data_IF_576220538255
#
_entry.id   IF_576220538255
#
_cell.length_a   1.000
_cell.length_b   1.000
_cell.length_c   1.000
_cell.angle_alpha   90.00
_cell.angle_beta   90.00
_cell.angle_gamma   90.00
#
_symmetry.space_group_name_H-M   'P 1'
#
loop_
_entity.id
_entity.type
_entity.pdbx_description
1 polymer ?
#
# COMPACT_ATOMS: atom_id res chain seq x y z
N UNK A 1 -84.89 3.02 5.85
CA UNK A 1 -84.04 4.03 6.58
C UNK A 1 -82.83 4.19 6.30
N UNK A 2 -82.79 4.92 4.78
CA UNK A 2 -81.25 5.10 3.98
C UNK A 2 -81.23 6.44 4.19
N UNK A 3 -79.76 7.05 4.53
CA UNK A 3 -78.89 8.03 4.39
C UNK A 3 -77.50 8.32 4.26
N UNK A 4 -76.96 7.97 3.32
CA UNK A 4 -75.27 8.62 3.17
C UNK A 4 -74.65 9.69 3.69
N UNK A 5 -73.71 9.57 4.40
CA UNK A 5 -73.09 10.92 4.29
C UNK A 5 -71.15 10.51 3.96
N UNK A 6 -70.60 11.21 3.42
CA UNK A 6 -69.29 11.26 3.06
C UNK A 6 -68.51 11.55 3.83
N UNK A 7 -67.07 11.79 3.91
CA UNK A 7 -65.46 11.89 4.48
C UNK A 7 -64.80 11.35 4.80
N UNK A 8 -63.63 10.80 4.31
CA UNK A 8 -62.54 11.63 3.46
C UNK A 8 -61.55 11.28 2.76
N UNK A 9 -61.17 11.12 1.62
CA UNK A 9 -59.55 11.20 1.19
C UNK A 9 -58.81 11.28 1.52
N UNK A 10 -57.59 10.83 2.52
CA UNK A 10 -56.59 11.17 2.09
C UNK A 10 -55.59 11.16 1.14
N UNK A 11 -55.44 12.08 0.16
CA UNK A 11 -54.25 11.75 -0.79
C UNK A 11 -52.83 11.99 -0.02
N UNK A 12 -52.03 10.67 0.00
CA UNK A 12 -50.70 10.69 0.54
C UNK A 12 -49.99 10.87 -0.36
N UNK A 13 -49.28 12.23 -0.53
CA UNK A 13 -48.53 12.66 -1.47
C UNK A 13 -47.22 12.33 -1.64
N UNK A 14 -46.93 10.58 -1.47
CA UNK A 14 -45.39 10.55 -1.55
C UNK A 14 -44.53 11.65 -2.53
N UNK A 15 -43.50 12.58 -2.16
CA UNK A 15 -42.79 12.75 -3.20
C UNK A 15 -41.20 11.92 -2.85
N UNK A 16 -41.07 10.76 -3.88
CA UNK A 16 -40.02 10.41 -4.19
C UNK A 16 -39.09 11.54 -4.53
N UNK A 17 -38.46 11.69 -3.89
CA UNK A 17 -37.20 12.22 -3.59
C UNK A 17 -35.96 11.66 -4.68
N UNK A 18 -35.66 11.75 -5.76
CA UNK A 18 -34.89 11.20 -6.63
C UNK A 18 -33.70 11.84 -6.06
N UNK A 19 -32.58 11.20 -5.14
CA UNK A 19 -31.48 11.19 -4.67
C UNK A 19 -30.63 10.71 -5.83
N UNK A 20 -30.51 11.64 -7.18
CA UNK A 20 -29.34 11.50 -7.49
C UNK A 20 -28.01 11.46 -7.04
N UNK A 21 -28.01 10.21 -6.55
CA UNK A 21 -26.30 10.07 -6.02
C UNK A 21 -25.18 10.27 -7.07
N UNK A 22 -24.82 11.27 -7.46
CA UNK A 22 -24.10 11.31 -8.52
C UNK A 22 -22.33 10.82 -7.47
N UNK A 23 -22.35 9.55 -8.36
CA UNK A 23 -21.05 8.88 -8.15
C UNK A 23 -20.17 9.70 -8.69
N UNK A 24 -19.46 10.79 -7.66
CA UNK A 24 -18.26 11.54 -7.72
C UNK A 24 -17.38 10.06 -8.69
N UNK A 25 -16.83 10.01 -10.11
CA UNK A 25 -15.79 9.85 -10.78
C UNK A 25 -14.44 10.65 -9.89
N UNK A 26 -14.01 9.78 -8.92
CA UNK A 26 -12.49 10.38 -8.49
C UNK A 26 -11.72 10.98 -9.83
N UNK A 27 -11.41 11.63 -10.26
CA UNK A 27 -10.53 11.95 -10.94
C UNK A 27 -9.49 11.74 -10.50
N UNK A 28 -8.58 10.57 -11.57
CA UNK A 28 -7.60 10.06 -11.54
C UNK A 28 -6.45 10.94 -11.41
N UNK A 29 -5.60 10.95 -10.13
CA UNK A 29 -4.68 12.21 -9.89
C UNK A 29 -3.20 11.50 -11.24
N UNK A 30 -2.81 12.88 -11.78
CA UNK A 30 -1.58 12.57 -12.66
C UNK A 30 -0.48 13.30 -12.13
N UNK A 31 0.71 12.01 -11.92
CA UNK A 31 2.09 12.40 -11.52
C UNK A 31 3.12 13.20 -12.31
N UNK A 32 3.42 13.96 -11.53
CA UNK A 32 4.59 14.88 -12.40
C UNK A 32 6.09 14.31 -12.47
N UNK A 33 6.32 14.12 -13.85
CA UNK A 33 8.01 14.09 -14.09
C UNK A 33 8.76 14.77 -13.39
N UNK A 34 9.96 14.35 -13.23
CA UNK A 34 11.27 14.58 -12.60
C UNK A 34 11.55 13.91 -11.68
N UNK A 35 12.73 14.43 -10.76
CA UNK A 35 13.34 14.01 -9.63
C UNK A 35 12.23 13.55 -8.52
N UNK A 36 12.32 12.31 -8.05
CA UNK A 36 12.10 11.88 -7.08
C UNK A 36 12.66 11.16 -5.75
N UNK A 37 12.15 11.64 -4.60
CA UNK A 37 12.82 10.92 -3.37
C UNK A 37 12.24 10.26 -2.39
N UNK A 38 12.37 8.85 -1.91
CA UNK A 38 11.56 8.00 -1.22
C UNK A 38 12.19 8.14 -0.01
N UNK A 39 11.76 8.30 1.07
CA UNK A 39 12.33 8.11 2.59
C UNK A 39 11.35 7.13 3.79
N UNK A 40 12.18 6.22 4.25
CA UNK A 40 11.06 5.60 5.51
C UNK A 40 11.00 6.49 6.17
N UNK A 41 9.54 6.79 6.54
CA UNK A 41 8.61 7.78 7.54
C UNK A 41 8.86 7.21 8.98
N UNK A 42 8.18 6.18 9.14
CA UNK A 42 7.76 4.84 10.19
C UNK A 42 8.16 3.64 9.96
N UNK A 43 8.70 3.08 10.98
CA UNK A 43 8.68 1.40 11.16
C UNK A 43 7.86 0.83 12.32
N UNK A 44 6.69 0.07 12.15
CA UNK A 44 5.89 -0.65 13.39
C UNK A 44 6.58 -2.42 13.31
N UNK A 45 6.99 -2.86 14.40
CA UNK A 45 7.01 -3.95 14.98
C UNK A 45 5.83 -4.63 15.48
N UNK A 46 5.39 -5.49 14.85
CA UNK A 46 4.34 -6.49 16.02
C UNK A 46 4.66 -7.71 15.98
N UNK A 47 4.43 -8.55 17.38
CA UNK A 47 4.43 -9.92 17.74
C UNK A 47 5.89 -9.76 17.28
N UNK A 48 6.49 -9.69 17.47
CA UNK A 48 8.31 -9.07 17.41
C UNK A 48 8.50 -9.76 19.06
N UNK A 49 9.80 -10.92 19.36
CA UNK A 49 10.48 -10.87 20.23
C UNK A 49 11.50 -9.81 20.30
N UNK A 50 12.12 -9.69 21.96
CA UNK A 50 12.73 -7.97 21.94
C UNK A 50 14.10 -7.87 20.81
N UNK A 51 14.59 -9.17 21.07
CA UNK A 51 15.95 -9.68 20.36
C UNK A 51 15.58 -9.55 19.07
N UNK A 52 14.89 -10.11 18.26
CA UNK A 52 14.20 -9.84 16.61
C UNK A 52 14.12 -8.48 16.26
N UNK A 53 13.55 -7.76 17.35
CA UNK A 53 12.92 -6.37 17.14
C UNK A 53 14.43 -5.88 17.11
N UNK A 54 15.06 -6.07 18.13
CA UNK A 54 16.51 -5.08 18.04
C UNK A 54 17.36 -5.23 17.01
N UNK A 55 17.28 -6.63 16.27
CA UNK A 55 17.97 -6.98 15.31
C UNK A 55 17.47 -6.52 14.03
N UNK A 56 16.24 -5.82 13.94
CA UNK A 56 15.81 -5.47 12.48
C UNK A 56 15.87 -4.15 12.34
N UNK A 57 15.62 -3.50 13.65
CA UNK A 57 16.19 -1.87 14.08
C UNK A 57 17.53 -1.33 13.67
N UNK A 58 18.57 -2.59 13.87
CA UNK A 58 20.08 -2.21 13.24
C UNK A 58 20.09 -2.46 11.84
N UNK A 59 19.19 -3.76 11.07
CA UNK A 59 19.15 -3.39 9.81
C UNK A 59 18.54 -2.38 9.36
N UNK A 60 17.68 -2.17 10.02
CA UNK A 60 16.97 -0.88 9.00
C UNK A 60 17.47 0.69 9.28
N UNK A 61 18.25 0.49 10.49
CA UNK A 61 18.71 2.02 10.36
C UNK A 61 20.24 1.78 9.62
N UNK A 62 20.63 0.92 9.02
CA UNK A 62 21.65 0.89 8.18
C UNK A 62 21.00 1.03 6.31
N UNK A 63 19.81 0.95 6.41
CA UNK A 63 19.30 0.62 5.12
C UNK A 63 18.56 1.83 4.71
N UNK A 64 18.19 2.85 6.00
CA UNK A 64 17.52 3.85 5.78
C UNK A 64 18.09 4.87 4.94
N UNK A 65 18.24 4.33 3.62
CA UNK A 65 18.59 5.72 2.87
C UNK A 65 18.00 6.42 2.13
N UNK A 66 17.91 7.46 2.00
CA UNK A 66 17.26 8.98 0.73
C UNK A 66 18.18 7.90 -0.51
N UNK A 67 16.23 7.42 -0.89
CA UNK A 67 16.83 6.95 -2.76
C UNK A 67 16.59 8.42 -3.22
N UNK A 68 17.50 8.97 -4.47
CA UNK A 68 16.56 9.90 -5.27
C UNK A 68 16.62 8.91 -7.02
N UNK A 69 15.59 9.15 -7.54
CA UNK A 69 15.78 9.15 -9.03
C UNK A 69 15.04 9.83 -9.68
N UNK A 70 15.05 9.86 -11.05
CA UNK A 70 14.45 10.53 -12.00
C UNK A 70 13.61 9.53 -12.65
N UNK A 71 11.67 10.47 -12.50
CA UNK A 71 10.86 9.33 -13.20
C UNK A 71 10.31 9.93 -14.07
N UNK A 72 10.00 9.18 -15.38
CA UNK A 72 9.22 9.79 -16.63
C UNK A 72 7.80 9.16 -16.78
N UNK A 73 6.28 9.40 -15.63
CA UNK A 73 5.82 9.23 -15.15
C UNK A 73 4.53 9.00 -16.67
N UNK A 74 4.96 10.49 -17.51
CA UNK A 74 4.00 10.36 -18.72
C UNK A 74 2.61 10.42 -18.80
N UNK A 75 2.36 10.84 -17.27
CA UNK A 75 0.86 10.89 -17.27
C UNK A 75 0.38 10.14 -16.69
N UNK A 76 1.09 9.02 -16.16
CA UNK A 76 0.25 7.92 -15.86
C UNK A 76 0.72 7.40 -14.76
N UNK A 77 0.54 7.29 -13.37
CA UNK A 77 0.94 6.63 -12.21
C UNK A 77 1.17 4.91 -12.61
N UNK A 78 2.35 4.56 -12.72
CA UNK A 78 2.72 3.26 -12.64
C UNK A 78 3.70 2.87 -11.96
N UNK A 79 3.29 2.13 -11.06
CA UNK A 79 4.87 1.84 -9.89
C UNK A 79 6.25 1.20 -10.29
N UNK A 80 5.49 0.27 -11.76
CA UNK A 80 6.60 -0.21 -12.56
C UNK A 80 7.73 0.72 -13.08
N UNK A 81 7.20 1.87 -13.14
CA UNK A 81 8.58 2.93 -13.29
C UNK A 81 9.56 3.39 -12.34
N UNK A 82 9.01 3.14 -10.74
CA UNK A 82 10.02 3.18 -9.79
C UNK A 82 10.76 1.85 -9.70
N UNK A 83 10.50 0.96 -10.52
CA UNK A 83 11.54 -0.62 -10.39
C UNK A 83 13.07 -0.20 -9.94
N UNK A 84 13.47 1.08 -10.57
CA UNK A 84 14.68 1.36 -10.15
C UNK A 84 15.22 1.75 -8.67
N UNK A 85 14.29 2.26 -7.76
CA UNK A 85 14.21 2.20 -6.44
C UNK A 85 14.92 0.75 -5.65
N UNK A 86 14.76 -0.50 -6.34
CA UNK A 86 14.90 -1.36 -5.96
C UNK A 86 16.22 -1.90 -6.21
N UNK A 87 17.05 -1.44 -4.67
CA UNK A 87 18.26 -1.73 -4.70
C UNK A 87 18.92 -3.55 -4.91
N UNK A 88 17.63 -4.53 -5.00
CA UNK A 88 18.16 -5.95 -4.76
C UNK A 88 18.02 -6.33 -6.11
N UNK A 89 18.72 -7.03 -7.19
CA UNK A 89 18.46 -7.54 -8.75
C UNK A 89 17.66 -8.79 -8.45
N UNK A 90 17.80 -9.54 -7.05
CA UNK A 90 17.13 -11.07 -7.40
C UNK A 90 16.16 -10.41 -6.51
N UNK A 91 15.14 -9.08 -6.68
CA UNK A 91 13.98 -8.99 -6.33
C UNK A 91 13.10 -8.67 -6.99
N UNK A 92 11.76 -9.38 -7.57
CA UNK A 92 10.56 -9.03 -8.06
C UNK A 92 9.43 -8.49 -7.81
N UNK A 93 8.52 -7.45 -8.39
CA UNK A 93 7.65 -7.15 -7.70
C UNK A 93 6.62 -7.08 -8.54
N UNK A 94 5.43 -8.02 -8.24
CA UNK A 94 4.18 -7.89 -9.37
C UNK A 94 2.98 -6.99 -8.34
N UNK A 95 2.83 -6.05 -9.39
CA UNK A 95 1.73 -4.84 -9.14
C UNK A 95 0.13 -5.15 -9.75
N UNK A 96 -0.89 -4.78 -8.89
CA UNK A 96 -1.92 -4.92 -9.20
C UNK A 96 -2.72 -3.77 -8.88
N UNK A 97 -3.34 -3.33 -9.84
CA UNK A 97 -4.15 -2.05 -9.43
C UNK A 97 -5.46 -2.09 -8.97
N UNK A 98 -5.89 -1.70 -7.66
CA UNK A 98 -6.84 -1.75 -6.89
C UNK A 98 -7.93 -0.85 -6.71
N UNK A 99 -7.02 0.61 -7.64
CA UNK A 99 -8.27 2.21 -7.94
C UNK A 99 -7.44 2.77 -8.53
N UNK A 100 -8.12 3.77 -8.76
CA UNK A 100 -7.83 4.99 -9.66
C UNK A 100 -6.11 5.49 -9.81
N UNK A 101 -5.75 5.42 -8.39
CA UNK A 101 -4.43 5.97 -7.72
C UNK A 101 -3.19 5.09 -7.32
N UNK A 102 -4.13 3.67 -6.96
CA UNK A 102 -3.69 3.04 -5.65
C UNK A 102 -3.35 1.53 -6.77
N UNK A 103 -2.20 1.03 -5.91
CA UNK A 103 -1.60 -0.77 -6.20
C UNK A 103 -1.34 -0.83 -4.95
N UNK A 104 -1.42 -2.61 -5.18
CA UNK A 104 -0.77 -3.27 -4.08
C UNK A 104 -0.05 -4.09 -4.81
N UNK A 105 1.31 -4.71 -4.15
CA UNK A 105 2.51 -5.11 -4.76
C UNK A 105 2.73 -6.63 -3.92
N UNK A 106 2.98 -7.28 -4.95
CA UNK A 106 3.63 -8.69 -4.04
C UNK A 106 5.38 -8.66 -4.56
N UNK A 107 6.24 -8.45 -3.54
CA UNK A 107 7.86 -8.68 -3.69
C UNK A 107 7.95 -10.23 -3.60
N UNK A 108 8.77 -10.57 -4.50
CA UNK A 108 9.49 -12.11 -3.89
C UNK A 108 10.40 -11.72 -4.52
N UNK A 109 11.76 -11.71 -2.95
CA UNK A 109 13.27 -12.36 -3.10
C UNK A 109 13.45 -13.29 -3.20
N UNK A 110 14.70 -13.18 -4.04
CA UNK A 110 15.21 -14.44 -3.98
C UNK A 110 16.58 -14.81 -4.29
N UNK A 111 17.05 -15.64 -3.85
CA UNK A 111 19.17 -15.91 -3.67
C UNK A 111 19.35 -15.35 -5.40
N UNK A 112 20.60 -15.88 -5.34
CA UNK A 112 21.55 -15.68 -6.80
C UNK A 112 21.41 -16.91 -7.66
N UNK A 113 20.87 -18.15 -7.00
CA UNK A 113 20.86 -19.56 -7.19
C UNK A 113 18.93 -19.70 -7.26
N UNK A 114 18.51 -18.67 -7.41
CA UNK A 114 17.04 -18.41 -7.79
C UNK A 114 15.73 -19.38 -6.94
N UNK A 115 16.49 -19.44 -5.67
CA UNK A 115 15.83 -20.12 -4.49
C UNK A 115 14.82 -18.32 -3.60
N UNK A 116 13.69 -18.79 -3.20
CA UNK A 116 12.85 -18.00 -2.54
C UNK A 116 13.59 -17.95 -1.20
N UNK A 117 13.83 -16.51 -0.89
CA UNK A 117 14.28 -16.02 0.21
C UNK A 117 13.55 -15.05 1.24
N UNK A 118 13.05 -14.13 0.68
CA UNK A 118 11.55 -13.69 1.61
C UNK A 118 10.23 -13.68 0.50
N UNK A 119 9.18 -13.07 0.93
CA UNK A 119 8.50 -11.97 0.32
C UNK A 119 7.52 -10.64 1.37
N UNK A 120 7.28 -9.83 0.57
CA UNK A 120 6.77 -8.59 1.28
C UNK A 120 5.90 -7.86 0.57
N UNK A 121 4.61 -7.49 1.03
CA UNK A 121 2.73 -6.68 0.45
C UNK A 121 3.61 -5.41 0.38
N UNK A 122 3.39 -4.93 -0.52
CA UNK A 122 3.60 -3.20 -0.94
C UNK A 122 2.32 -3.04 -1.05
N UNK A 123 1.97 -1.77 -0.39
CA UNK A 123 0.87 -0.35 -0.77
C UNK A 123 1.64 0.47 -1.82
N UNK A 124 0.80 0.98 -2.80
CA UNK A 124 1.47 2.51 -2.68
C UNK A 124 0.12 2.93 -3.88
N UNK A 125 0.08 4.37 -2.98
CA UNK A 125 -1.00 5.09 -3.76
C UNK A 125 -0.61 6.71 -3.77
N UNK A 126 -0.48 7.19 -4.94
CA UNK A 126 -0.53 8.44 -5.42
C UNK A 126 -1.88 9.32 -4.92
N UNK A 127 -0.71 10.60 -3.73
CA UNK A 127 -1.86 11.01 -2.79
C UNK A 127 -1.99 12.56 -3.08
N UNK A 128 -1.14 13.02 -4.05
CA UNK A 128 -0.88 14.15 -5.00
C UNK A 128 -0.18 14.39 -6.35
N UNK A 129 -0.08 15.03 -7.16
CA UNK A 129 0.85 15.25 -7.88
C UNK A 129 2.44 15.07 -7.66
N UNK A 130 2.59 15.78 -6.59
CA UNK A 130 4.14 15.08 -6.26
C UNK A 130 4.24 14.42 -4.79
N UNK A 131 3.50 13.67 -4.64
CA UNK A 131 3.23 12.58 -3.36
C UNK A 131 2.91 11.33 -3.51
N UNK A 132 3.51 10.15 -3.20
CA UNK A 132 3.13 9.11 -3.41
C UNK A 132 3.72 8.55 -1.68
N UNK A 133 2.62 7.82 -1.30
CA UNK A 133 2.04 7.42 0.02
C UNK A 133 2.70 5.48 -0.11
N UNK A 134 3.53 4.60 0.43
CA UNK A 134 3.53 3.55 0.26
C UNK A 134 4.15 3.01 1.03
N UNK A 135 3.74 1.63 1.44
CA UNK A 135 3.71 0.47 2.63
C UNK A 135 4.87 -0.78 2.16
N UNK A 136 5.27 -1.26 3.11
CA UNK A 136 5.90 -2.65 3.08
C UNK A 136 5.40 -3.11 4.37
N UNK A 137 4.56 -4.25 4.29
CA UNK A 137 4.52 -5.63 5.10
C UNK A 137 5.16 -6.92 4.98
N UNK A 138 6.30 -7.10 5.83
CA UNK A 138 6.89 -8.32 6.18
C UNK A 138 6.61 -9.23 7.18
N UNK A 139 6.03 -10.62 6.54
CA UNK A 139 5.97 -11.24 7.76
C UNK A 139 6.96 -12.84 7.92
N UNK A 140 7.65 -12.72 8.96
CA UNK A 140 8.48 -13.72 8.92
C UNK A 140 8.21 -15.12 9.08
N UNK A 141 6.85 -14.96 9.24
CA UNK A 141 6.28 -16.91 8.96
C UNK A 141 6.19 -16.94 7.18
N UNK A 142 6.30 -16.38 6.60
CA UNK A 142 6.54 -16.06 5.10
C UNK A 142 7.98 -16.38 4.70
N UNK A 143 8.55 -15.35 4.99
CA UNK A 143 9.90 -15.60 4.37
C UNK A 143 10.47 -16.67 4.93
N UNK A 144 10.35 -17.05 6.32
CA UNK A 144 11.12 -18.44 6.19
C UNK A 144 10.35 -19.52 6.59
N UNK A 145 9.42 -20.22 5.92
CA UNK A 145 8.72 -21.24 6.48
C UNK A 145 9.19 -22.45 7.08
N UNK A 146 10.65 -22.59 6.64
CA UNK A 146 11.09 -23.72 7.36
C UNK A 146 11.87 -23.76 8.68
N UNK A 147 12.79 -22.36 8.77
CA UNK A 147 13.23 -22.16 10.35
C UNK A 147 12.18 -21.88 11.30
N UNK A 148 11.19 -22.24 11.22
CA UNK A 148 9.87 -21.49 11.97
C UNK A 148 10.30 -22.17 13.42
N UNK A 149 10.42 -23.57 13.33
CA UNK A 149 10.72 -24.04 14.95
C UNK A 149 11.64 -23.11 15.62
N UNK A 150 12.79 -23.06 15.23
CA UNK A 150 14.05 -22.50 15.94
C UNK A 150 13.55 -20.80 15.89
N UNK A 151 13.20 -20.17 15.15
CA UNK A 151 12.68 -18.94 15.09
C UNK A 151 11.58 -18.78 15.74
N UNK A 152 10.76 -19.26 16.30
CA UNK A 152 9.72 -19.52 17.36
C UNK A 152 10.41 -19.16 18.31
N UNK A 153 11.15 -19.50 18.80
CA UNK A 153 11.74 -19.93 20.45
C UNK A 153 12.22 -18.02 20.69
N UNK A 154 12.68 -17.51 19.10
CA UNK A 154 13.36 -16.17 19.28
C UNK A 154 12.03 -15.22 19.17
N UNK A 155 11.24 -15.86 18.87
CA UNK A 155 9.51 -14.71 19.02
C UNK A 155 9.81 -14.22 17.66
N UNK A 156 9.92 -14.91 17.10
CA UNK A 156 9.96 -14.06 15.12
C UNK A 156 9.24 -15.16 14.32
N UNK A 157 8.16 -16.16 15.29
CA UNK A 157 7.03 -16.87 13.93
C UNK A 157 5.72 -16.39 13.68
N UNK A 158 5.29 -15.03 13.93
CA UNK A 158 4.58 -14.11 13.77
C UNK A 158 4.78 -12.57 13.47
N UNK A 159 5.89 -12.54 13.92
CA UNK A 159 6.85 -11.33 13.77
C UNK A 159 6.16 -10.42 12.37
N UNK A 160 5.63 -9.39 12.56
CA UNK A 160 5.06 -8.26 11.46
C UNK A 160 6.14 -7.23 11.33
N UNK A 161 6.51 -6.54 10.39
CA UNK A 161 7.79 -5.53 10.39
C UNK A 161 6.51 -4.81 9.41
N UNK A 162 6.11 -3.68 9.62
CA UNK A 162 5.44 -2.69 8.76
C UNK A 162 6.41 -1.39 8.54
N UNK A 163 6.95 -0.71 7.03
CA UNK A 163 7.48 0.47 7.01
C UNK A 163 6.54 0.79 6.22
N UNK A 164 6.43 2.43 6.31
CA UNK A 164 6.00 3.55 5.96
C UNK A 164 7.16 3.88 5.03
N UNK A 165 6.68 4.73 3.69
CA UNK A 165 7.54 5.63 2.98
C UNK A 165 6.86 6.65 2.25
N UNK A 166 7.66 8.00 2.58
CA UNK A 166 7.14 8.92 1.69
C UNK A 166 7.80 9.42 0.43
N UNK A 167 7.06 9.20 -0.40
CA UNK A 167 7.79 9.30 -1.89
C UNK A 167 7.50 10.76 -2.43
N UNK A 168 8.42 11.64 -2.41
CA UNK A 168 8.36 13.17 -2.81
C UNK A 168 8.67 13.97 -4.34
N UNK A 169 8.38 14.33 -5.29
CA UNK A 169 8.76 15.40 -5.80
C UNK A 169 9.90 16.27 -5.64
N UNK A 170 11.03 16.07 -5.98
CA UNK A 170 11.96 17.27 -5.19
C UNK A 170 12.38 17.89 -6.22
N UNK A 171 12.20 17.52 -7.90
CA UNK A 171 12.60 19.02 -8.50
C UNK A 171 12.26 17.96 -10.04
N UNK A 172 12.82 18.76 -11.35
CA UNK A 172 12.78 18.67 -12.73
C UNK A 172 13.81 17.44 -13.19
#
# INVERSE_FOLDING_TARGET
MSIFRLRSVAAFATLAGLVCGSALAEEALVPRDGTWQSATRDTAFSECGPMVESMFKNVIAKHVKKTTRNVAWGGVFDPDKMSDFNEAPTQTITWTKTGPNSYEGKVVQKTPDGKPMGSADLTMTLVSEDRIDATSAVSFKSMMPEASSAMAQLGAQNCQIKTSFDIERIGD
#
